data_IF_509934802092
#
_entry.id   IF_509934802092
#
_cell.length_a   1.000
_cell.length_b   1.000
_cell.length_c   1.000
_cell.angle_alpha   90.00
_cell.angle_beta   90.00
_cell.angle_gamma   90.00
#
_symmetry.space_group_name_H-M   'P 1'
#
loop_
_entity.id
_entity.type
_entity.pdbx_description
1 polymer ?
#
# COMPACT_ATOMS: atom_id res chain seq x y z
N UNK A 1 6.56 7.06 25.58
CA UNK A 1 6.83 6.66 24.32
C UNK A 1 8.35 8.08 23.86
N UNK A 2 9.24 7.94 22.92
CA UNK A 2 10.21 8.51 22.70
C UNK A 2 9.50 9.68 21.86
N UNK A 3 9.50 10.82 22.78
CA UNK A 3 8.96 12.57 22.49
C UNK A 3 10.23 12.95 21.75
N UNK A 4 9.92 12.87 20.60
CA UNK A 4 10.67 14.02 19.39
C UNK A 4 10.72 15.07 20.10
N UNK A 5 11.70 15.70 20.29
CA UNK A 5 11.95 17.24 21.61
C UNK A 5 12.21 17.72 20.38
N UNK A 6 11.52 18.76 19.66
CA UNK A 6 11.22 19.89 18.85
C UNK A 6 12.34 20.85 19.53
N UNK A 7 13.89 20.55 18.87
CA UNK A 7 14.14 21.56 19.17
C UNK A 7 15.07 22.37 17.55
N UNK A 8 14.20 22.47 16.88
CA UNK A 8 14.48 23.42 15.65
C UNK A 8 14.84 22.61 14.57
N UNK A 9 13.90 21.43 14.30
CA UNK A 9 15.07 20.73 13.44
C UNK A 9 14.73 21.21 11.83
N UNK A 10 15.93 21.17 11.52
CA UNK A 10 16.20 21.56 10.39
C UNK A 10 14.84 20.13 9.28
N UNK A 11 14.96 20.81 8.27
CA UNK A 11 14.03 19.61 7.39
C UNK A 11 14.89 18.43 7.22
N UNK A 12 14.66 17.00 6.91
CA UNK A 12 15.36 16.14 6.45
C UNK A 12 15.91 16.42 5.87
N UNK A 13 17.30 16.11 5.20
CA UNK A 13 18.10 16.54 3.76
C UNK A 13 18.70 15.20 2.95
N UNK A 14 19.36 14.18 3.93
CA UNK A 14 19.26 13.21 3.24
C UNK A 14 18.91 11.69 3.17
N UNK A 15 18.80 11.39 1.78
CA UNK A 15 17.40 10.08 2.19
C UNK A 15 17.56 9.02 3.21
N UNK A 16 18.21 8.74 3.95
CA UNK A 16 17.97 7.80 5.67
C UNK A 16 17.37 8.75 6.28
N UNK A 17 17.91 9.91 6.27
CA UNK A 17 17.20 11.23 7.38
C UNK A 17 15.48 10.89 7.21
N UNK A 18 15.55 11.21 5.78
CA UNK A 18 13.96 11.15 5.26
C UNK A 18 13.57 9.93 5.44
N UNK A 19 13.53 9.15 4.92
CA UNK A 19 13.32 7.73 5.62
C UNK A 19 13.01 7.70 6.74
N UNK A 20 13.63 7.55 7.92
CA UNK A 20 13.85 7.80 9.47
C UNK A 20 12.80 8.52 9.74
N UNK A 21 12.72 9.68 9.31
CA UNK A 21 11.67 10.80 9.53
C UNK A 21 9.98 10.09 8.88
N UNK A 22 9.97 9.40 7.73
CA UNK A 22 8.69 9.35 7.38
C UNK A 22 8.73 7.37 8.32
N UNK A 23 9.37 6.85 8.74
CA UNK A 23 9.15 5.37 9.34
C UNK A 23 8.55 5.79 10.58
N UNK A 24 9.40 7.10 11.17
CA UNK A 24 8.48 6.95 12.93
C UNK A 24 7.23 8.19 12.92
N UNK A 25 7.25 8.64 11.70
CA UNK A 25 5.63 9.00 11.42
C UNK A 25 4.90 7.86 11.23
N UNK A 26 5.16 6.94 10.74
CA UNK A 26 4.11 5.58 10.17
C UNK A 26 4.35 4.75 11.84
N UNK A 27 5.15 4.93 12.74
CA UNK A 27 5.20 4.03 13.88
C UNK A 27 4.24 5.18 14.52
N UNK A 28 4.45 6.18 14.96
CA UNK A 28 3.24 7.16 15.91
C UNK A 28 1.62 7.47 15.21
N UNK A 29 1.77 6.78 14.29
CA UNK A 29 0.41 6.57 13.86
C UNK A 29 -0.11 5.44 13.88
N UNK A 30 0.92 4.58 14.15
CA UNK A 30 0.17 3.33 14.53
C UNK A 30 0.02 2.48 15.94
N UNK A 31 1.13 3.00 16.76
CA UNK A 31 0.86 3.33 18.08
C UNK A 31 0.22 4.12 19.02
N UNK A 32 -0.07 5.17 17.72
CA UNK A 32 -1.31 5.76 18.92
C UNK A 32 -2.41 5.32 17.90
N UNK A 33 -2.92 4.57 17.44
CA UNK A 33 -3.76 3.94 16.62
C UNK A 33 -4.92 4.95 16.52
N UNK A 34 -4.63 6.07 15.63
CA UNK A 34 -4.70 7.04 15.12
C UNK A 34 -6.01 6.89 14.05
N UNK A 35 -7.23 7.93 14.37
CA UNK A 35 -8.31 7.82 13.24
C UNK A 35 -7.85 8.57 12.01
N UNK A 36 -8.25 7.99 10.74
CA UNK A 36 -8.51 8.67 9.56
C UNK A 36 -9.15 8.17 8.46
N UNK A 37 -9.28 8.55 7.33
CA UNK A 37 -10.09 8.67 6.43
C UNK A 37 -9.06 7.75 5.35
N UNK A 38 -9.40 6.65 4.46
CA UNK A 38 -8.80 6.18 3.49
C UNK A 38 -9.55 5.80 2.27
N UNK A 39 -8.81 6.29 1.15
CA UNK A 39 -9.48 6.07 -0.28
C UNK A 39 -8.32 5.01 -0.72
N UNK A 40 -8.81 4.16 -2.00
CA UNK A 40 -8.28 3.55 -2.43
C UNK A 40 -8.92 3.40 -4.31
N UNK A 41 -8.08 3.62 -4.96
CA UNK A 41 -8.79 3.36 -6.53
C UNK A 41 -7.97 2.56 -7.22
N UNK A 42 -8.39 2.02 -8.32
CA UNK A 42 -7.31 1.70 -9.53
C UNK A 42 -8.10 2.43 -10.53
N UNK A 43 -7.09 2.96 -11.49
CA UNK A 43 -7.49 3.46 -12.72
C UNK A 43 -6.60 2.91 -13.96
N UNK A 44 -6.96 3.12 -15.26
CA UNK A 44 -6.26 3.09 -16.44
C UNK A 44 -6.06 1.70 -16.51
N UNK A 45 -7.38 0.71 -16.41
CA UNK A 45 -6.88 -0.87 -16.68
C UNK A 45 -7.17 -1.23 -17.95
N UNK A 46 -6.34 -2.31 -17.59
CA UNK A 46 -5.78 -3.19 -19.54
C UNK A 46 -6.15 -4.00 -18.57
N UNK A 47 -7.43 -5.52 -18.88
CA UNK A 47 -7.24 -6.91 -19.32
C UNK A 47 -7.13 -7.84 -20.60
N UNK A 48 -6.09 -8.22 -20.44
CA UNK A 48 -6.04 -9.01 -21.51
C UNK A 48 -6.83 -10.32 -21.29
N UNK A 49 -7.74 -10.45 -22.43
CA UNK A 49 -8.86 -11.58 -22.77
C UNK A 49 -9.26 -12.71 -23.19
N UNK A 50 -8.52 -13.76 -22.55
CA UNK A 50 -9.32 -14.89 -23.47
C UNK A 50 -10.29 -15.17 -22.74
N UNK A 51 -11.40 -16.51 -23.80
CA UNK A 51 -12.56 -16.78 -22.79
C UNK A 51 -12.61 -17.69 -21.21
N UNK A 52 -10.79 -17.79 -20.69
CA UNK A 52 -11.18 -17.60 -19.23
C UNK A 52 -11.05 -16.75 -18.42
N UNK A 53 -10.37 -15.67 -19.10
CA UNK A 53 -10.08 -14.42 -18.38
C UNK A 53 -11.61 -13.41 -18.25
N UNK A 54 -12.64 -13.79 -18.88
CA UNK A 54 -13.88 -13.43 -18.75
C UNK A 54 -14.67 -13.81 -17.37
N UNK A 55 -14.64 -14.93 -17.10
CA UNK A 55 -15.11 -15.87 -15.66
C UNK A 55 -14.36 -14.90 -14.35
N UNK A 56 -13.55 -14.34 -14.58
CA UNK A 56 -12.74 -13.50 -13.34
C UNK A 56 -12.27 -11.98 -13.96
N UNK A 57 -12.94 -11.71 -14.57
CA UNK A 57 -12.61 -10.08 -15.10
C UNK A 57 -13.68 -9.56 -13.25
N UNK A 58 -14.52 -10.16 -12.85
CA UNK A 58 -14.96 -9.62 -12.05
C UNK A 58 -14.47 -9.85 -10.36
N UNK A 59 -13.76 -10.27 -10.41
CA UNK A 59 -12.69 -11.21 -9.48
C UNK A 59 -11.63 -10.34 -9.42
N UNK A 60 -10.97 -9.83 -10.38
CA UNK A 60 -9.49 -8.95 -10.62
C UNK A 60 -9.83 -7.90 -10.48
N UNK A 61 -11.15 -7.27 -10.76
CA UNK A 61 -11.70 -5.80 -10.70
C UNK A 61 -12.11 -5.73 -9.89
N UNK A 62 -12.63 -6.57 -8.76
CA UNK A 62 -12.59 -6.47 -7.09
C UNK A 62 -11.56 -6.31 -6.35
N UNK A 63 -10.59 -7.34 -6.77
CA UNK A 63 -9.27 -7.59 -6.30
C UNK A 63 -8.16 -6.08 -6.55
N UNK A 64 -7.97 -5.62 -7.55
CA UNK A 64 -7.49 -4.18 -7.89
C UNK A 64 -8.54 -3.03 -7.36
N UNK A 65 -9.64 -2.84 -7.28
CA UNK A 65 -9.95 -1.41 -6.70
C UNK A 65 -10.68 -1.33 -7.89
N UNK A 66 -10.52 -2.23 -8.90
CA UNK A 66 -11.06 -1.27 -10.43
C UNK A 66 -12.86 -0.83 -10.81
N UNK A 67 -12.87 0.55 -10.67
CA UNK A 67 -14.11 1.11 -10.78
C UNK A 67 -14.40 1.46 -9.86
N UNK A 68 -15.83 2.20 -9.91
CA UNK A 68 -16.13 2.96 -8.57
C UNK A 68 -17.25 1.99 -7.84
N UNK A 69 -17.32 1.41 -8.04
CA UNK A 69 -18.01 0.01 -7.47
C UNK A 69 -17.10 -0.87 -6.56
N UNK A 70 -16.12 -0.82 -6.85
CA UNK A 70 -14.54 -1.81 -6.24
C UNK A 70 -13.80 -0.83 -5.35
N UNK A 71 -14.42 0.76 -5.79
CA UNK A 71 -13.10 1.80 -4.79
C UNK A 71 -13.65 1.81 -3.56
N UNK A 72 -12.73 1.33 -2.82
CA UNK A 72 -12.05 1.33 -1.19
C UNK A 72 -12.13 2.92 -0.42
N UNK A 73 -13.40 3.31 0.37
CA UNK A 73 -13.49 4.04 1.22
C UNK A 73 -13.89 3.32 2.69
N UNK A 74 -12.75 4.20 3.72
CA UNK A 74 -13.05 3.45 5.07
C UNK A 74 -13.02 4.89 6.05
N UNK A 75 -13.39 5.25 7.01
CA UNK A 75 -13.10 5.68 7.77
C UNK A 75 -12.78 5.20 9.29
N UNK A 76 -11.33 4.87 9.79
CA UNK A 76 -11.29 4.61 10.91
C UNK A 76 -11.56 5.31 11.83
N UNK A 77 -11.58 5.19 13.03
CA UNK A 77 -12.15 5.89 14.23
C UNK A 77 -10.82 5.84 15.08
N UNK A 78 -10.21 7.03 16.07
CA UNK A 78 -8.92 6.66 16.96
C UNK A 78 -9.57 5.61 17.99
N UNK A 79 -8.36 4.55 18.37
CA UNK A 79 -8.27 3.97 18.90
C UNK A 79 -9.41 2.67 18.96
N UNK A 80 -9.88 2.33 17.73
CA UNK A 80 -10.79 1.19 17.69
C UNK A 80 -9.79 0.38 16.55
N UNK A 81 -8.78 0.47 16.27
CA UNK A 81 -8.17 -0.53 15.58
C UNK A 81 -7.84 -1.50 16.33
N UNK A 82 -8.78 -3.01 15.97
CA UNK A 82 -8.55 -4.02 16.51
C UNK A 82 -6.90 -4.94 16.28
N UNK A 83 -6.77 -5.49 16.91
CA UNK A 83 -5.41 -6.42 16.66
C UNK A 83 -5.55 -7.42 14.91
N UNK A 84 -6.34 -7.62 14.56
CA UNK A 84 -6.65 -8.40 13.10
C UNK A 84 -6.78 -7.23 12.05
N UNK A 85 -7.52 -6.11 12.63
CA UNK A 85 -7.53 -4.93 11.13
C UNK A 85 -6.25 -3.91 11.37
N UNK A 86 -5.57 -4.11 12.27
CA UNK A 86 -4.56 -3.00 12.42
C UNK A 86 -3.67 -3.84 10.80
N UNK A 87 -3.46 -4.70 10.40
CA UNK A 87 -2.66 -4.84 9.36
C UNK A 87 -3.44 -4.79 8.18
N UNK A 88 -4.82 -3.84 7.92
CA UNK A 88 -5.65 -3.69 6.63
C UNK A 88 -5.39 -2.30 6.74
N UNK A 89 -5.05 -1.16 7.62
CA UNK A 89 -5.32 0.41 7.97
C UNK A 89 -4.15 0.88 7.65
N UNK A 90 -2.82 0.77 8.39
CA UNK A 90 -1.72 1.28 8.40
C UNK A 90 -0.62 0.57 9.00
N UNK A 91 0.69 0.18 8.52
CA UNK A 91 1.61 -0.24 9.25
C UNK A 91 2.92 0.60 9.69
N UNK A 92 3.36 -0.29 10.17
CA UNK A 92 4.84 0.61 10.17
C UNK A 92 5.77 0.53 9.25
N UNK A 93 6.35 1.72 8.32
CA UNK A 93 7.21 1.37 7.59
C UNK A 93 8.64 1.15 8.22
N UNK A 94 9.30 0.06 7.00
CA UNK A 94 10.53 -0.89 7.27
C UNK A 94 11.12 -0.25 6.01
N UNK A 95 10.72 1.26 5.46
CA UNK A 95 11.92 1.45 4.20
C UNK A 95 13.44 1.84 4.51
N UNK A 96 14.08 1.27 3.95
CA UNK A 96 15.83 1.81 3.95
C UNK A 96 16.07 2.22 2.64
N UNK A 97 17.43 2.69 3.03
CA UNK A 97 18.14 3.35 1.32
C UNK A 97 18.17 2.40 0.26
N UNK A 98 17.74 1.22 0.80
CA UNK A 98 18.15 -0.10 -0.17
C UNK A 98 16.67 -0.25 -1.23
N UNK A 99 15.47 0.26 -0.80
CA UNK A 99 14.08 -0.10 -1.06
C UNK A 99 13.65 1.24 -1.91
N UNK A 100 14.68 2.01 -2.13
CA UNK A 100 14.12 3.47 -2.40
C UNK A 100 15.18 3.61 -3.67
N UNK A 101 15.20 4.83 -4.79
CA UNK A 101 14.98 5.48 -5.91
C UNK A 101 15.76 6.54 -5.61
N UNK A 102 14.82 7.39 -4.73
CA UNK A 102 15.08 8.22 -4.68
C UNK A 102 13.88 8.68 -3.53
N UNK A 103 14.43 10.00 -2.66
CA UNK A 103 14.01 10.40 -1.68
C UNK A 103 14.06 12.20 -1.23
N UNK A 104 12.59 13.03 -1.19
CA UNK A 104 13.09 14.13 -1.00
C UNK A 104 12.25 14.89 -0.26
N UNK A 105 12.53 15.90 0.54
CA UNK A 105 11.86 16.37 1.50
C UNK A 105 11.67 18.16 1.26
N UNK A 106 10.35 18.44 1.41
CA UNK A 106 10.35 20.44 1.49
C UNK A 106 9.44 20.88 2.15
N UNK A 107 10.08 21.71 3.06
CA UNK A 107 9.09 22.26 3.88
C UNK A 107 7.90 23.42 3.03
N UNK A 108 6.79 23.54 3.57
CA UNK A 108 5.88 23.86 2.99
C UNK A 108 5.27 24.63 4.27
N UNK A 109 5.30 25.60 4.66
CA UNK A 109 4.71 26.45 5.97
C UNK A 109 4.89 25.60 7.18
N UNK A 110 4.57 24.90 8.05
CA UNK A 110 4.59 24.27 9.09
C UNK A 110 4.48 22.50 8.80
N UNK A 111 4.25 22.68 7.56
CA UNK A 111 4.22 21.26 7.04
C UNK A 111 5.82 20.69 6.41
N UNK A 112 6.09 19.51 6.56
CA UNK A 112 7.46 18.82 5.61
C UNK A 112 6.60 17.42 4.36
N UNK A 113 6.55 18.01 3.37
CA UNK A 113 6.18 17.47 2.12
C UNK A 113 7.45 16.35 2.29
N UNK A 114 7.07 15.04 2.05
CA UNK A 114 8.16 14.03 1.64
C UNK A 114 7.76 13.24 0.41
N UNK A 115 8.70 13.10 -0.63
CA UNK A 115 8.45 12.52 -1.72
C UNK A 115 9.33 11.29 -1.41
N UNK A 116 8.80 9.97 -1.94
CA UNK A 116 9.59 8.91 -1.77
C UNK A 116 9.44 7.81 -2.69
N UNK A 117 10.13 7.80 -3.74
CA UNK A 117 10.38 7.17 -4.85
C UNK A 117 10.76 5.63 -4.72
N UNK A 118 9.89 4.41 -4.40
CA UNK A 118 10.26 3.19 -3.98
C UNK A 118 11.11 2.10 -5.44
N UNK A 119 11.67 1.28 -5.25
CA UNK A 119 12.01 0.15 -6.36
C UNK A 119 11.03 -0.45 -6.55
N UNK A 120 10.61 -0.72 -7.91
CA UNK A 120 10.47 -1.87 -8.29
C UNK A 120 10.72 -3.50 -7.69
N UNK A 121 9.17 -4.03 -7.82
CA UNK A 121 9.39 -5.21 -7.03
C UNK A 121 7.99 -6.39 -7.54
N UNK A 122 8.33 -7.42 -6.66
CA UNK A 122 7.25 -8.47 -6.73
C UNK A 122 6.54 -9.22 -5.81
N UNK A 123 5.70 -9.07 -5.76
CA UNK A 123 4.92 -10.65 -4.40
C UNK A 123 4.46 -11.41 -5.44
N UNK A 124 4.81 -12.93 -4.72
CA UNK A 124 4.31 -14.23 -5.48
C UNK A 124 3.48 -14.93 -4.74
N UNK A 125 2.51 -15.91 -5.20
CA UNK A 125 2.25 -16.66 -4.58
C UNK A 125 2.10 -17.80 -5.26
N UNK A 126 1.61 -19.36 -4.90
CA UNK A 126 1.47 -20.63 -5.02
C UNK A 126 1.17 -21.16 -3.94
N UNK A 127 0.39 -22.73 -4.36
CA UNK A 127 0.16 -23.66 -3.18
C UNK A 127 1.50 -23.38 -2.06
N UNK A 128 0.43 -23.36 -0.74
CA UNK A 128 1.63 -23.24 -0.08
C UNK A 128 3.07 -22.44 0.15
N UNK A 129 3.32 -21.47 -0.65
CA UNK A 129 4.35 -20.20 -0.90
C UNK A 129 3.44 -18.88 -1.42
N UNK A 130 3.97 -18.36 -0.15
CA UNK A 130 3.70 -16.39 -0.71
C UNK A 130 4.89 -16.11 0.12
N UNK A 131 5.36 -14.91 -0.62
CA UNK A 131 6.35 -14.14 -0.72
C UNK A 131 6.04 -12.26 -0.73
N UNK A 132 6.61 -11.60 0.05
CA UNK A 132 5.76 -9.95 -0.13
C UNK A 132 6.93 -9.60 0.51
N UNK A 133 8.16 -9.67 -0.32
CA UNK A 133 9.14 -8.91 -0.75
C UNK A 133 9.31 -7.66 -1.36
N UNK A 134 8.04 -7.28 -1.82
CA UNK A 134 8.68 -5.90 -2.53
C UNK A 134 8.56 -4.98 -1.88
N UNK A 135 9.54 -3.67 -2.44
CA UNK A 135 9.83 -2.83 -1.72
C UNK A 135 8.38 -2.00 -1.48
N UNK A 136 7.77 -1.67 -1.91
CA UNK A 136 6.06 -1.19 -1.62
C UNK A 136 5.75 -2.03 -0.34
N UNK A 137 5.37 -2.95 -0.16
CA UNK A 137 5.25 -4.14 0.99
C UNK A 137 5.54 -3.22 2.01
N UNK A 138 7.22 -2.51 2.33
CA UNK A 138 7.83 -2.38 3.30
C UNK A 138 7.19 -0.60 3.58
N UNK A 139 6.53 0.27 2.90
CA UNK A 139 5.92 1.36 2.76
C UNK A 139 5.25 1.27 4.18
N UNK A 140 4.72 0.58 4.33
CA UNK A 140 3.63 0.60 5.64
C UNK A 140 2.47 0.77 5.11
N UNK A 141 1.81 0.88 3.72
CA UNK A 141 0.74 1.21 2.82
C UNK A 141 -0.08 0.05 2.85
N UNK A 142 -0.79 -0.12 3.25
CA UNK A 142 -1.86 -1.30 3.46
C UNK A 142 -3.06 -1.44 2.06
N UNK A 143 -2.71 -2.07 1.19
CA UNK A 143 -4.02 -1.92 -0.11
C UNK A 143 -5.09 -2.56 -0.29
N UNK A 144 -5.13 -3.58 1.17
CA UNK A 144 -6.52 -4.50 1.25
C UNK A 144 -7.48 -3.85 1.47
N UNK A 145 -8.33 -4.38 1.47
CA UNK A 145 -10.24 -4.33 1.86
C UNK A 145 -10.59 -5.18 2.89
N UNK A 146 -10.79 -4.87 4.02
CA UNK A 146 -11.07 -5.61 5.44
C UNK A 146 -12.50 -6.19 4.97
N UNK A 147 -13.45 -5.34 4.71
CA UNK A 147 -14.79 -6.46 4.03
C UNK A 147 -14.53 -7.25 3.01
N UNK A 148 -13.83 -7.46 2.44
CA UNK A 148 -13.68 -8.59 1.65
C UNK A 148 -12.87 -9.45 1.50
N UNK A 149 -12.44 -9.51 2.87
CA UNK A 149 -11.37 -10.57 2.64
C UNK A 149 -9.62 -10.12 2.78
N UNK A 150 -9.37 -9.35 2.15
CA UNK A 150 -7.89 -8.95 1.90
C UNK A 150 -6.84 -8.39 2.58
N UNK A 151 -6.02 -9.50 2.62
CA UNK A 151 -4.98 -9.00 3.54
C UNK A 151 -3.76 -8.52 2.74
N UNK A 152 -3.42 -7.39 3.33
CA UNK A 152 -2.39 -6.56 2.18
C UNK A 152 -1.03 -6.96 2.31
N UNK A 153 -0.47 -7.53 3.26
CA UNK A 153 1.16 -8.27 3.17
C UNK A 153 0.98 -9.32 2.46
N UNK A 154 -0.19 -10.08 2.10
CA UNK A 154 0.33 -11.12 1.54
C UNK A 154 -0.83 -10.99 0.08
N UNK A 155 -0.32 -10.04 -0.49
CA UNK A 155 -1.67 -9.78 -1.37
C UNK A 155 -1.86 -10.77 -2.79
N UNK A 156 -0.69 -11.30 -3.72
CA UNK A 156 -0.63 -12.66 -4.68
C UNK A 156 -1.40 -13.61 -3.83
N UNK A 157 -1.41 -13.79 -2.81
CA UNK A 157 -1.72 -14.86 -1.69
C UNK A 157 -3.41 -14.82 -1.39
N UNK A 158 -3.61 -13.58 -0.85
CA UNK A 158 -4.98 -13.56 -1.38
C UNK A 158 -6.01 -13.86 -2.82
N UNK A 159 -5.74 -13.77 -4.08
CA UNK A 159 -5.71 -13.45 -5.40
C UNK A 159 -5.74 -15.27 -5.44
N UNK A 160 -4.47 -15.38 -5.29
CA UNK A 160 -4.35 -17.36 -5.10
C UNK A 160 -5.51 -17.70 -4.56
N UNK A 161 -5.97 -17.74 -3.04
CA UNK A 161 -6.33 -18.34 -2.73
C UNK A 161 -8.19 -18.57 -3.01
N UNK A 162 -8.03 -17.18 -3.79
CA UNK A 162 -9.52 -17.19 -4.50
C UNK A 162 -9.59 -18.04 -5.77
N UNK A 163 -8.77 -17.60 -6.07
CA UNK A 163 -8.61 -18.55 -7.72
C UNK A 163 -8.33 -20.21 -7.55
N UNK A 164 -7.45 -20.79 -6.36
CA UNK A 164 -7.08 -21.77 -6.02
C UNK A 164 -8.60 -23.27 -5.89
N UNK A 165 -9.47 -22.21 -4.75
CA UNK A 165 -11.05 -22.58 -4.71
C UNK A 165 -11.45 -23.11 -6.28
N UNK A 166 -10.84 -22.54 -7.31
CA UNK A 166 -11.73 -22.72 -8.43
C UNK A 166 -11.24 -23.65 -9.38
N UNK A 167 -9.48 -23.20 -9.45
CA UNK A 167 -8.81 -24.38 -10.46
C UNK A 167 -7.22 -24.05 -9.37
N UNK A 168 -7.37 -25.56 -9.00
CA UNK A 168 -6.20 -26.26 -8.38
C UNK A 168 -4.65 -26.05 -9.05
N UNK A 169 -3.96 -25.62 -8.05
CA UNK A 169 -2.61 -25.24 -8.53
C UNK A 169 -2.25 -23.70 -9.50
N UNK A 170 -3.24 -22.46 -8.62
CA UNK A 170 -2.60 -21.64 -9.50
C UNK A 170 -1.24 -21.07 -9.32
N UNK A 171 -0.80 -19.98 -10.30
CA UNK A 171 0.22 -18.95 -9.66
C UNK A 171 0.34 -18.06 -9.74
N UNK A 172 0.02 -17.09 -9.13
CA UNK A 172 0.17 -15.47 -8.52
C UNK A 172 1.42 -14.65 -8.81
N UNK A 173 1.10 -13.53 -9.69
CA UNK A 173 3.00 -12.55 -9.24
C UNK A 173 2.09 -11.39 -9.73
N UNK A 174 2.34 -10.49 -8.49
CA UNK A 174 1.62 -8.87 -8.40
C UNK A 174 2.75 -8.27 -8.91
N UNK A 175 3.43 -7.45 -9.83
CA UNK A 175 4.15 -6.72 -9.74
C UNK A 175 3.99 -5.41 -9.94
N UNK A 176 4.72 -4.41 -8.90
CA UNK A 176 4.95 -3.12 -8.54
C UNK A 176 5.85 -2.30 -9.16
N UNK A 177 5.25 -0.97 -9.89
CA UNK A 177 5.98 -0.42 -10.99
C UNK A 177 6.17 1.48 -10.45
N UNK A 178 6.69 2.23 -10.85
CA UNK A 178 6.50 3.59 -10.43
C UNK A 178 6.18 4.12 -9.02
N UNK A 179 6.27 3.15 -8.15
CA UNK A 179 5.61 3.56 -6.69
C UNK A 179 6.06 4.85 -6.23
N UNK A 180 5.30 5.73 -5.82
CA UNK A 180 5.53 7.05 -5.41
C UNK A 180 5.02 7.32 -4.02
N UNK A 181 5.22 7.31 -2.37
CA UNK A 181 5.01 7.94 -1.37
C UNK A 181 5.09 9.37 -1.63
N UNK A 182 3.42 10.34 -1.37
CA UNK A 182 3.71 11.54 -1.07
C UNK A 182 3.28 11.71 0.85
N UNK A 183 4.33 12.33 1.29
CA UNK A 183 3.72 12.42 3.28
C UNK A 183 4.16 13.53 3.32
N UNK A 184 2.21 14.43 3.74
CA UNK A 184 2.39 15.68 4.19
C UNK A 184 2.28 15.38 6.15
N UNK A 185 3.19 15.88 6.24
CA UNK A 185 3.78 15.88 7.97
C UNK A 185 4.17 17.01 8.35
N UNK A 186 3.11 17.39 10.03
CA UNK A 186 3.34 18.52 10.62
C UNK A 186 4.62 18.31 11.55
N UNK A 187 5.55 19.58 11.04
CA UNK A 187 7.24 19.45 11.44
C UNK A 187 7.50 19.79 12.65
N UNK A 188 5.97 20.52 13.71
CA UNK A 188 6.39 20.16 15.01
C UNK A 188 5.87 18.97 15.88
N UNK A 189 4.87 18.17 15.24
CA UNK A 189 4.22 16.95 16.16
C UNK A 189 5.28 15.69 15.29
N UNK A 190 5.61 15.95 14.06
CA UNK A 190 5.92 14.80 13.46
C UNK A 190 4.95 13.89 12.42
N UNK A 191 3.38 14.14 12.39
CA UNK A 191 2.09 13.69 12.42
C UNK A 191 1.90 13.83 11.29
N UNK A 192 1.52 12.76 10.76
CA UNK A 192 1.02 13.09 9.11
C UNK A 192 -0.58 14.02 9.51
N UNK A 193 -0.47 14.65 8.32
CA UNK A 193 -1.32 15.72 7.87
C UNK A 193 -2.45 14.92 6.59
N UNK A 194 -1.58 14.28 5.73
CA UNK A 194 -2.04 13.60 4.46
C UNK A 194 -1.07 12.34 3.69
N UNK A 195 -1.03 11.50 3.57
CA UNK A 195 -0.65 10.11 3.08
C UNK A 195 -1.10 9.81 1.48
N UNK A 196 -0.30 9.99 0.70
CA UNK A 196 -0.52 9.71 -0.97
C UNK A 196 0.20 8.29 -1.50
N UNK A 197 -0.18 7.55 -1.87
CA UNK A 197 0.40 6.60 -2.87
C UNK A 197 0.10 6.20 -4.50
N UNK A 198 0.88 6.53 -5.06
CA UNK A 198 0.39 6.11 -6.55
C UNK A 198 1.72 4.99 -6.77
N UNK A 199 0.62 3.63 -7.47
CA UNK A 199 1.59 3.28 -8.21
C UNK A 199 1.48 2.08 -9.31
N UNK A 200 1.82 1.22 -10.10
CA UNK A 200 1.31 0.48 -11.40
C UNK A 200 1.57 -0.58 -10.84
N UNK A 201 0.60 -1.44 -11.01
CA UNK A 201 0.18 -3.05 -10.60
C UNK A 201 0.16 -3.76 -11.90
N UNK A 202 0.85 -4.51 -12.32
CA UNK A 202 0.50 -5.96 -12.65
C UNK A 202 0.17 -7.69 -12.26
N UNK A 203 -0.78 -7.80 -12.24
CA UNK A 203 -1.38 -8.85 -12.17
C UNK A 203 -1.22 -10.13 -13.29
N UNK A 204 -0.74 -11.21 -12.78
CA UNK A 204 -0.14 -12.52 -13.70
C UNK A 204 -0.88 -13.32 -12.89
N UNK A 205 -1.74 -14.28 -13.09
CA UNK A 205 -2.39 -15.22 -13.01
C UNK A 205 -1.83 -16.41 -13.99
N UNK A 206 -1.08 -17.67 -13.52
CA UNK A 206 -1.22 -19.15 -14.40
C UNK A 206 -1.92 -20.01 -13.74
N UNK A 207 -2.68 -20.11 -14.37
CA UNK A 207 -3.94 -21.47 -13.99
C UNK A 207 -3.72 -22.68 -14.90
N UNK A 208 -2.61 -22.88 -15.78
CA UNK A 208 -2.09 -24.09 -16.63
C UNK A 208 -2.60 -23.83 -17.87
N UNK A 209 -3.49 -23.64 -18.14
CA UNK A 209 -4.75 -23.28 -19.63
C UNK A 209 -4.82 -22.07 -20.02
N UNK A 210 -4.60 -21.64 -18.81
CA UNK A 210 -4.13 -19.85 -19.69
C UNK A 210 -3.51 -18.91 -18.56
N UNK A 211 -2.59 -17.47 -18.91
CA UNK A 211 -2.02 -17.08 -18.54
C UNK A 211 -2.73 -15.50 -18.23
N UNK A 212 -3.98 -14.97 -17.74
CA UNK A 212 -4.42 -14.12 -17.88
C UNK A 212 -3.88 -12.69 -16.82
N UNK A 213 -3.34 -11.75 -17.77
CA UNK A 213 -3.08 -10.56 -17.30
C UNK A 213 -3.58 -9.16 -17.21
N UNK A 214 -3.65 -8.57 -16.08
CA UNK A 214 -4.15 -7.52 -15.48
C UNK A 214 -3.44 -6.33 -14.96
N UNK A 215 -3.35 -4.96 -15.75
CA UNK A 215 -2.24 -3.59 -15.41
C UNK A 215 -3.27 -2.93 -15.16
N UNK A 216 -3.20 -1.90 -13.92
CA UNK A 216 -3.33 -0.69 -13.94
C UNK A 216 -2.55 0.22 -12.67
N UNK A 217 -3.11 1.76 -13.08
CA UNK A 217 -2.54 2.63 -11.59
C UNK A 217 -3.08 2.43 -10.55
N UNK A 218 -2.75 2.19 -9.14
CA UNK A 218 -3.45 2.57 -7.75
C UNK A 218 -2.92 3.80 -7.24
N UNK A 219 -4.37 3.99 -6.85
CA UNK A 219 -4.48 5.69 -6.07
C UNK A 219 -4.51 5.10 -4.62
N UNK A 220 -3.47 5.18 -3.38
CA UNK A 220 -4.19 5.21 -2.26
C UNK A 220 -4.28 6.52 -0.95
N UNK A 221 -4.86 6.63 -1.28
CA UNK A 221 -4.87 8.09 -0.33
C UNK A 221 -5.33 7.95 1.56
N UNK A 222 -4.69 8.58 2.59
CA UNK A 222 -5.38 8.66 3.67
C UNK A 222 -5.01 9.98 4.34
N UNK A 223 -6.25 10.60 4.99
CA UNK A 223 -6.56 11.89 5.54
C UNK A 223 -7.44 12.04 6.63
N UNK A 224 -7.40 13.26 6.65
CA UNK A 224 -8.26 13.57 8.52
C UNK A 224 -7.54 12.76 9.23
N UNK A 225 -6.42 12.95 9.82
CA UNK A 225 -6.09 11.95 10.77
C UNK A 225 -6.17 12.90 12.15
N UNK A 226 -6.40 11.81 12.99
CA UNK A 226 -6.97 12.08 14.42
C UNK A 226 -5.68 11.93 15.04
N UNK A 227 -4.93 12.28 15.90
CA UNK A 227 -3.86 11.84 16.89
C UNK A 227 -5.16 11.97 18.64
#
# INVERSE_FOLDING_TARGET
APVVTSKGNKAPSSTADILNYYNAATKAAVSGKVGFAKHRETKNEKIEANAVVKQFKSLIYKFMGIGAENAYKETVTKGQWDTDTNKYFLRVSTLGTGDVTAASCKQSGSNYIITINIKNGNSYATKGTATCNAPLDKSGICVGDKDKGYYDHKRASCIYDAIDEVYGGAKVTESYSGAVVTATIDAATGHFVKLDVKFDITVNIDIGIGKPTATGTSYVSYSSFKY
#
